data_IF_405199716242
#
_entry.id   IF_405199716242
#
_cell.length_a   1.000
_cell.length_b   1.000
_cell.length_c   1.000
_cell.angle_alpha   90.00
_cell.angle_beta   90.00
_cell.angle_gamma   90.00
#
_symmetry.space_group_name_H-M   'P 1'
#
loop_
_entity.id
_entity.type
_entity.pdbx_description
1 polymer ?
#
# COMPACT_ATOMS: atom_id res chain seq x y z
N UNK A 1 -33.19 2.81 17.06
CA UNK A 1 -32.65 4.47 16.52
C UNK A 1 -32.57 5.04 15.04
N UNK A 2 -33.21 5.65 14.51
CA UNK A 2 -32.93 5.72 13.07
C UNK A 2 -31.71 6.60 12.80
N UNK A 3 -31.16 6.55 12.00
CA UNK A 3 -29.78 6.89 12.23
C UNK A 3 -29.87 7.48 11.04
N UNK A 4 -29.64 8.93 10.73
CA UNK A 4 -29.83 9.64 10.10
C UNK A 4 -29.15 10.00 8.31
N UNK A 5 -28.37 8.37 8.46
CA UNK A 5 -27.13 8.44 7.63
C UNK A 5 -28.22 8.49 5.79
N UNK A 6 -27.41 9.42 5.27
CA UNK A 6 -28.38 8.93 3.73
C UNK A 6 -27.33 8.40 3.05
N UNK A 7 -25.68 8.51 3.04
CA UNK A 7 -24.63 8.76 2.01
C UNK A 7 -23.71 7.64 2.86
N UNK A 8 -22.58 7.06 2.02
CA UNK A 8 -21.53 6.30 2.68
C UNK A 8 -20.27 6.64 1.12
N UNK A 9 -19.23 6.97 1.65
CA UNK A 9 -18.41 7.36 0.74
C UNK A 9 -17.70 6.60 1.36
N UNK A 10 -17.02 5.39 0.38
CA UNK A 10 -15.44 5.01 0.81
C UNK A 10 -14.26 5.77 0.25
N UNK A 11 -13.41 5.53 0.76
CA UNK A 11 -11.57 5.15 -0.17
C UNK A 11 -11.40 4.02 -0.76
N UNK A 12 -10.64 4.16 -1.14
CA UNK A 12 -10.57 3.17 -2.47
C UNK A 12 -9.37 2.32 -2.00
N UNK A 13 -8.36 2.62 -1.64
CA UNK A 13 -7.10 1.58 -1.52
C UNK A 13 -6.92 1.18 -0.14
N UNK A 14 -7.44 -0.17 0.17
CA UNK A 14 -7.51 -1.02 1.93
C UNK A 14 -8.12 -1.13 2.16
N UNK A 15 -9.67 -0.08 1.41
CA UNK A 15 -10.83 -0.19 1.45
C UNK A 15 -11.63 -1.41 0.48
N UNK A 16 -12.31 -0.99 -1.02
CA UNK A 16 -12.35 -1.14 -1.45
C UNK A 16 -11.39 -2.46 -2.37
N UNK A 17 -10.09 -2.15 -2.50
CA UNK A 17 -9.37 -2.78 -3.74
C UNK A 17 -8.29 -3.16 -2.58
N UNK A 18 -7.46 -4.01 -2.64
CA UNK A 18 -6.66 -4.22 -2.72
C UNK A 18 -5.49 -5.21 -3.96
N UNK A 19 -4.20 -4.77 -3.14
CA UNK A 19 -2.87 -5.26 -4.78
C UNK A 19 -3.54 -6.95 -4.44
N UNK A 20 -3.29 -7.05 -6.26
CA UNK A 20 -3.07 -8.76 -6.42
C UNK A 20 -2.07 -9.27 -7.25
N UNK A 21 -1.23 -9.94 -6.82
CA UNK A 21 -1.54 -10.99 -5.80
C UNK A 21 -0.93 -9.31 -4.29
N UNK A 22 -1.57 -9.84 -3.18
CA UNK A 22 -1.06 -9.00 -1.88
C UNK A 22 0.62 -8.41 -2.15
N UNK A 23 0.60 -7.39 -1.05
CA UNK A 23 1.85 -6.70 -1.31
C UNK A 23 2.98 -7.56 -0.60
N UNK A 24 2.51 -8.18 0.52
CA UNK A 24 3.78 -8.99 1.17
C UNK A 24 4.25 -10.26 0.72
N UNK A 25 3.24 -10.74 -0.72
CA UNK A 25 3.92 -11.70 -1.52
C UNK A 25 4.57 -11.05 -1.96
N UNK A 26 4.05 -9.88 -2.78
CA UNK A 26 5.77 -9.43 -3.89
C UNK A 26 6.23 -9.08 -3.31
N UNK A 27 6.46 -8.18 -2.10
CA UNK A 27 7.54 -7.96 -1.58
C UNK A 27 8.32 -9.16 -1.00
N UNK A 28 8.05 -10.00 -0.55
CA UNK A 28 8.57 -11.48 -0.61
C UNK A 28 9.41 -11.96 -1.50
N UNK A 29 8.77 -12.23 -2.93
CA UNK A 29 9.61 -12.62 -4.38
C UNK A 29 10.55 -11.21 -4.72
N UNK A 30 10.21 -9.93 -3.92
CA UNK A 30 11.61 -9.36 -4.02
C UNK A 30 12.89 -9.26 -3.36
N UNK A 31 12.31 -9.30 -2.52
CA UNK A 31 13.27 -9.90 -1.13
C UNK A 31 14.29 -11.27 -1.55
N UNK A 32 13.65 -12.24 -1.76
CA UNK A 32 14.15 -13.12 -2.24
C UNK A 32 15.34 -13.49 -3.28
N UNK A 33 15.85 -12.78 -3.56
CA UNK A 33 16.75 -13.28 -4.74
C UNK A 33 18.03 -12.28 -4.02
N UNK A 34 17.86 -11.52 -2.99
CA UNK A 34 18.41 -11.17 -2.56
C UNK A 34 19.46 -11.46 -1.00
N UNK A 35 18.71 -12.56 -0.93
CA UNK A 35 19.17 -13.30 0.04
C UNK A 35 18.31 -13.30 1.66
N UNK A 36 16.88 -12.44 1.32
CA UNK A 36 16.64 -11.67 2.81
C UNK A 36 15.38 -12.79 3.24
N UNK A 37 15.85 -13.35 4.22
CA UNK A 37 14.65 -14.30 4.74
C UNK A 37 13.63 -13.26 5.34
N UNK A 38 12.08 -13.43 4.72
CA UNK A 38 11.23 -12.71 5.57
C UNK A 38 9.57 -12.96 5.86
N UNK A 39 9.15 -12.95 6.93
CA UNK A 39 7.51 -13.47 7.22
C UNK A 39 6.55 -12.39 7.42
N UNK A 40 5.25 -12.49 7.35
CA UNK A 40 4.23 -11.69 7.00
C UNK A 40 4.63 -10.90 8.03
N UNK A 41 4.88 -11.07 9.22
CA UNK A 41 4.74 -10.13 10.33
C UNK A 41 5.81 -8.85 10.31
N UNK A 42 6.66 -9.66 9.80
CA UNK A 42 8.01 -8.32 9.64
C UNK A 42 7.72 -7.48 8.36
N UNK A 43 7.03 -8.05 7.51
CA UNK A 43 6.48 -7.42 6.40
C UNK A 43 5.61 -6.36 6.50
N UNK A 44 4.60 -6.51 7.15
CA UNK A 44 3.29 -5.98 7.61
C UNK A 44 4.03 -4.61 8.53
N UNK A 45 5.17 -5.17 9.63
CA UNK A 45 5.51 -4.06 10.15
C UNK A 45 6.16 -2.99 9.21
N UNK A 46 7.31 -3.82 8.67
CA UNK A 46 8.05 -2.79 7.70
C UNK A 46 6.65 -1.79 6.48
N UNK A 47 5.59 -2.37 6.20
CA UNK A 47 5.03 -1.10 5.52
C UNK A 47 4.23 -0.35 6.14
N UNK A 48 3.84 -1.22 7.60
CA UNK A 48 3.30 0.60 8.63
C UNK A 48 4.36 1.45 8.88
N UNK A 49 5.77 1.44 9.01
CA UNK A 49 6.79 2.49 8.40
C UNK A 49 6.74 2.66 7.56
N UNK A 50 6.80 2.44 6.75
CA UNK A 50 7.20 2.79 5.59
C UNK A 50 5.58 3.81 4.84
N UNK A 51 4.60 2.97 5.34
CA UNK A 51 2.89 3.98 5.21
C UNK A 51 3.05 5.46 5.64
N UNK A 52 3.79 4.89 7.41
CA UNK A 52 3.74 6.95 7.84
C UNK A 52 4.81 7.32 7.14
N UNK A 53 6.26 7.25 6.67
CA UNK A 53 6.83 8.01 5.64
C UNK A 53 6.01 8.32 4.74
N UNK A 54 5.21 7.51 4.00
CA UNK A 54 4.36 8.29 3.02
C UNK A 54 3.27 9.34 3.35
N UNK A 55 2.67 9.29 4.36
CA UNK A 55 1.31 10.03 4.81
C UNK A 55 2.12 11.52 5.23
N UNK A 56 3.52 11.23 5.87
CA UNK A 56 4.12 12.56 6.27
C UNK A 56 4.24 13.38 5.03
N UNK A 57 5.01 12.75 3.81
CA UNK A 57 5.41 13.10 2.60
C UNK A 57 4.25 13.89 1.70
N UNK A 58 3.35 12.89 1.51
CA UNK A 58 1.95 13.67 1.32
C UNK A 58 1.45 14.80 1.96
N UNK A 59 1.10 14.79 3.15
CA UNK A 59 0.72 15.68 3.82
C UNK A 59 1.58 17.21 3.52
N UNK A 60 2.64 17.10 3.17
CA UNK A 60 3.83 18.25 2.64
C UNK A 60 3.48 18.56 1.40
N UNK A 61 3.45 17.48 0.42
CA UNK A 61 3.84 17.83 -1.03
C UNK A 61 3.00 16.42 -1.23
N UNK A 62 2.58 16.53 -2.27
CA UNK A 62 2.17 15.29 -3.51
C UNK A 62 3.67 14.54 -4.15
N UNK A 63 4.20 13.28 -3.88
CA UNK A 63 5.47 12.62 -4.96
C UNK A 63 5.35 13.00 -6.05
N UNK A 64 4.38 13.21 -7.03
CA UNK A 64 3.76 14.02 -8.31
C UNK A 64 4.39 15.26 -8.27
N UNK A 65 4.69 16.07 -7.42
CA UNK A 65 5.41 17.24 -7.08
C UNK A 65 7.04 16.92 -6.76
N UNK A 66 7.98 15.57 -6.85
CA UNK A 66 8.77 15.99 -6.33
C UNK A 66 9.57 15.87 -8.05
N UNK A 67 11.08 15.85 -7.92
CA UNK A 67 11.84 15.68 -9.01
C UNK A 67 12.35 14.50 -8.91
N UNK A 68 12.61 13.32 -10.49
CA UNK A 68 12.79 12.43 -10.65
C UNK A 68 13.34 11.81 -9.13
N UNK A 69 14.62 12.19 -9.24
CA UNK A 69 15.85 11.93 -8.03
C UNK A 69 15.66 11.91 -6.88
N UNK A 70 14.55 12.85 -6.33
CA UNK A 70 13.68 12.91 -4.99
C UNK A 70 12.44 11.85 -4.63
N UNK A 71 12.04 11.65 -5.96
CA UNK A 71 11.26 10.33 -5.87
C UNK A 71 11.81 9.20 -5.52
N UNK A 72 12.74 8.67 -6.44
CA UNK A 72 13.68 7.83 -6.22
C UNK A 72 14.28 7.88 -4.98
N UNK A 73 14.98 8.27 -4.33
CA UNK A 73 15.25 8.56 -3.08
C UNK A 73 14.27 9.01 -1.97
N UNK A 74 13.08 8.62 -2.18
CA UNK A 74 11.94 8.58 -1.11
C UNK A 74 11.59 7.02 -1.41
N UNK A 75 11.32 6.39 -2.05
CA UNK A 75 11.29 5.35 -2.48
C UNK A 75 12.26 4.20 -1.87
N UNK A 76 13.60 4.61 -2.44
CA UNK A 76 14.15 4.09 -1.48
C UNK A 76 14.61 4.00 -0.28
N UNK A 77 14.30 4.63 0.80
CA UNK A 77 13.88 4.97 2.09
C UNK A 77 12.87 4.11 2.41
N UNK A 78 11.50 4.64 1.87
CA UNK A 78 10.57 3.65 1.94
C UNK A 78 10.74 2.65 1.79
N UNK A 79 11.33 1.64 0.97
CA UNK A 79 11.75 0.11 1.04
C UNK A 79 12.58 -0.42 2.03
N UNK A 80 13.88 0.86 2.43
CA UNK A 80 14.82 0.12 3.51
C UNK A 80 13.97 0.40 4.62
N UNK A 81 12.86 1.02 5.43
CA UNK A 81 12.21 0.74 6.01
C UNK A 81 11.31 -0.62 5.82
N UNK A 82 10.52 -0.96 5.28
CA UNK A 82 9.96 -2.32 5.09
C UNK A 82 11.49 -3.37 5.17
N UNK A 83 12.44 -3.30 4.78
CA UNK A 83 13.53 -4.43 4.77
C UNK A 83 13.75 -4.25 6.39
N UNK A 84 13.99 -3.06 7.12
CA UNK A 84 14.14 -2.93 8.69
C UNK A 84 12.72 -3.79 9.33
N UNK A 85 11.39 -3.67 9.03
CA UNK A 85 10.79 -3.70 9.70
C UNK A 85 11.04 -5.41 9.77
N UNK A 86 11.53 -6.52 8.56
CA UNK A 86 11.56 -7.60 8.21
C UNK A 86 12.75 -7.78 8.91
N UNK A 87 13.67 -7.39 9.66
CA UNK A 87 14.72 -7.38 10.46
C UNK A 87 16.38 -7.34 9.42
N UNK A 88 16.24 -6.26 8.71
CA UNK A 88 17.25 -6.17 7.63
C UNK A 88 17.61 -4.51 7.49
N UNK A 89 18.84 -4.93 8.29
CA UNK A 89 19.00 -3.28 7.89
C UNK A 89 20.42 -2.77 6.45
N UNK A 90 19.84 -2.51 5.96
CA UNK A 90 20.67 -2.22 4.58
C UNK A 90 20.98 -0.18 3.99
N UNK A 91 21.80 -0.52 3.41
CA UNK A 91 21.85 0.72 3.15
C UNK A 91 20.96 1.35 1.94
N UNK A 92 21.11 2.82 1.52
CA UNK A 92 19.42 3.39 0.56
C UNK A 92 19.54 2.61 -0.62
N UNK A 93 21.18 2.31 -1.26
CA UNK A 93 21.40 1.82 -3.10
C UNK A 93 21.08 0.08 -2.70
N UNK A 94 21.58 -0.50 -2.15
CA UNK A 94 20.33 -1.81 -1.38
C UNK A 94 19.07 -1.58 -1.76
N UNK A 95 18.36 -1.09 -0.50
CA UNK A 95 16.91 -1.11 -0.75
C UNK A 95 16.51 -0.76 -2.21
N UNK A 96 17.03 0.33 -2.80
CA UNK A 96 16.76 0.76 -3.97
C UNK A 96 16.82 -0.22 -4.89
N UNK A 97 17.86 -1.08 -4.86
CA UNK A 97 17.51 -2.65 -5.70
C UNK A 97 16.39 -3.31 -5.55
N UNK A 98 16.21 -3.63 -4.43
CA UNK A 98 15.07 -4.09 -3.84
C UNK A 98 13.52 -3.65 -4.58
N UNK A 99 13.46 -2.64 -4.05
CA UNK A 99 12.13 -1.88 -4.79
C UNK A 99 12.36 -1.52 -6.49
N UNK A 100 13.16 -1.55 -7.14
CA UNK A 100 13.19 -2.14 -8.74
C UNK A 100 13.12 -3.24 -8.47
N UNK A 101 13.23 -4.54 -7.76
CA UNK A 101 12.73 -5.52 -8.25
C UNK A 101 11.40 -5.74 -7.92
N UNK A 102 10.69 -5.25 -6.70
CA UNK A 102 9.26 -5.08 -6.49
C UNK A 102 8.74 -4.00 -7.85
N UNK A 103 9.16 -3.36 -8.00
CA UNK A 103 8.42 -2.72 -9.50
C UNK A 103 8.30 -3.57 -10.72
N UNK A 104 9.54 -4.68 -10.72
CA UNK A 104 9.79 -4.80 -11.91
C UNK A 104 8.17 -6.19 -12.17
N UNK A 105 7.94 -6.73 -11.28
CA UNK A 105 6.62 -7.57 -10.49
C UNK A 105 5.26 -7.23 -11.50
N UNK A 106 4.38 -8.22 -11.67
CA UNK A 106 3.27 -7.92 -12.61
C UNK A 106 2.33 -8.17 -11.19
N UNK A 107 2.02 -6.80 -10.91
CA UNK A 107 1.04 -7.08 -9.90
C UNK A 107 -0.11 -6.16 -10.35
N UNK A 108 -1.26 -5.91 -9.88
CA UNK A 108 -2.89 -5.33 -10.16
C UNK A 108 -3.63 -4.94 -8.75
N UNK A 109 -4.99 -4.44 -9.17
CA UNK A 109 -5.90 -4.16 -8.23
C UNK A 109 -6.85 -5.13 -8.07
N UNK A 110 -7.11 -5.75 -7.49
CA UNK A 110 -8.28 -6.36 -6.93
C UNK A 110 -9.74 -6.27 -6.21
N UNK A 111 -10.85 -6.49 -6.22
CA UNK A 111 -11.55 -6.31 -5.07
C UNK A 111 -11.64 -7.13 -4.07
N UNK A 112 -11.48 -6.79 -2.47
CA UNK A 112 -12.26 -7.62 -2.07
C UNK A 112 -13.55 -8.34 -2.16
N UNK A 113 -13.08 -9.38 -1.65
CA UNK A 113 -14.76 -10.80 -2.23
C UNK A 113 -15.62 -9.83 -1.57
N UNK A 114 -15.78 -9.06 -0.54
CA UNK A 114 -17.59 -8.86 0.27
C UNK A 114 -17.86 -7.63 -0.53
N UNK A 115 -16.92 -6.85 -1.46
CA UNK A 115 -16.90 -5.15 -1.68
C UNK A 115 -18.34 -5.22 -2.55
N UNK A 116 -18.37 -6.07 -3.34
CA UNK A 116 -20.06 -6.20 -4.51
C UNK A 116 -21.09 -6.41 -3.82
N UNK A 117 -20.98 -7.45 -2.57
CA UNK A 117 -22.38 -7.90 -1.62
C UNK A 117 -22.79 -6.33 -0.71
N UNK A 118 -21.68 -5.97 -0.36
CA UNK A 118 -21.96 -4.73 0.42
C UNK A 118 -22.15 -3.60 -0.18
N UNK A 119 -21.84 -3.03 -0.96
CA UNK A 119 -22.22 -1.68 -2.05
C UNK A 119 -23.61 -2.13 -2.23
N UNK A 120 -23.84 -3.80 -3.28
CA UNK A 120 -25.54 -3.73 -3.36
C UNK A 120 -26.50 -3.56 -2.23
N UNK A 121 -25.76 -4.46 -0.88
CA UNK A 121 -26.56 -4.43 0.53
C UNK A 121 -27.29 -2.91 0.51
N UNK A 122 -25.85 -1.84 0.47
CA UNK A 122 -26.51 -0.45 0.59
C UNK A 122 -27.22 0.18 -0.41
N UNK A 123 -26.88 -0.07 -1.26
CA UNK A 123 -27.84 0.75 -2.33
C UNK A 123 -29.39 0.46 -2.34
N UNK A 124 -29.67 -1.22 -2.27
CA UNK A 124 -30.78 -1.88 -1.86
C UNK A 124 -31.84 -1.23 -0.49
N UNK A 125 -30.84 -0.67 0.42
CA UNK A 125 -31.25 0.08 1.58
C UNK A 125 -31.79 1.90 1.14
N UNK A 126 -31.09 1.86 -0.27
CA UNK A 126 -31.51 3.36 -0.39
C UNK A 126 -30.15 4.55 -0.02
N UNK A 127 -29.23 3.79 0.05
CA UNK A 127 -28.14 4.69 0.46
C UNK A 127 -27.58 5.41 -1.12
N UNK A 128 -26.92 6.80 -0.67
CA UNK A 128 -26.23 7.07 -2.08
C UNK A 128 -24.84 6.55 -2.13
N UNK A 129 -23.78 5.54 -2.70
CA UNK A 129 -22.43 5.21 -2.76
C UNK A 129 -22.02 5.67 -3.24
N UNK A 130 -20.83 6.07 -3.20
CA UNK A 130 -19.48 6.95 -3.96
C UNK A 130 -18.17 6.70 -3.16
N UNK A 131 -16.99 6.79 -3.83
CA UNK A 131 -15.97 7.26 -3.55
C UNK A 131 -15.25 8.37 -3.48
N UNK A 132 -14.53 8.41 -2.23
CA UNK A 132 -14.06 9.16 -2.17
C UNK A 132 -12.22 9.42 -1.66
N UNK A 133 -11.14 9.58 -2.92
CA UNK A 133 -9.82 8.66 -2.43
C UNK A 133 -8.87 10.08 -2.91
N UNK A 134 -7.58 10.49 -2.15
CA UNK A 134 -6.73 11.19 -2.43
C UNK A 134 -6.19 10.91 -3.63
#
# INVERSE_FOLDING_TARGET
MTSSIRAVFFDLYDTLIGFDPPREVVQARAMEPFGFVVDKIGIDAGYAMADALMAEQTAQAPLSGLTPEAQSSFFERYEQLILRGAGHEVDLHKAGEVWKAVRRQKYGFALYEDVIPALNTLQSRGYVVGVITN
#
